data_IF_065769844295
#
_entry.id   IF_065769844295
#
_cell.length_a   1.000
_cell.length_b   1.000
_cell.length_c   1.000
_cell.angle_alpha   90.00
_cell.angle_beta   90.00
_cell.angle_gamma   90.00
#
_symmetry.space_group_name_H-M   'P 1'
#
loop_
_entity.id
_entity.type
_entity.pdbx_description
1 polymer ?
#
# COMPACT_ATOMS: atom_id res chain seq x y z
N UNK A 1 13.12 14.70 9.14
CA UNK A 1 11.89 16.37 9.15
C UNK A 1 10.84 15.78 9.84
N UNK A 2 9.51 16.26 10.70
CA UNK A 2 8.51 15.46 11.03
C UNK A 2 7.63 15.76 9.84
N UNK A 3 6.39 14.94 8.93
CA UNK A 3 5.72 14.45 8.09
C UNK A 3 5.55 16.02 8.00
N UNK A 4 4.53 16.31 8.62
CA UNK A 4 3.96 17.58 8.48
C UNK A 4 4.55 18.98 7.76
N UNK A 5 6.16 19.22 8.21
CA UNK A 5 7.00 20.35 7.36
C UNK A 5 7.17 19.61 6.11
N UNK A 6 7.60 18.37 6.05
CA UNK A 6 7.26 17.73 4.58
C UNK A 6 6.31 17.93 3.63
N UNK A 7 4.44 17.88 4.30
CA UNK A 7 3.79 18.12 3.42
C UNK A 7 3.55 19.77 3.08
N UNK A 8 3.96 20.61 4.75
CA UNK A 8 3.94 22.07 3.74
C UNK A 8 4.88 22.30 2.58
N UNK A 9 6.11 21.84 2.81
CA UNK A 9 6.88 22.18 1.45
C UNK A 9 6.40 21.16 0.05
N UNK A 10 5.18 20.73 -0.24
CA UNK A 10 4.90 20.11 -1.26
C UNK A 10 3.66 21.27 -1.16
N UNK A 11 2.68 21.39 -0.54
CA UNK A 11 1.73 22.74 -0.97
C UNK A 11 2.42 23.54 -0.79
N UNK A 12 3.34 24.09 -0.73
CA UNK A 12 4.01 25.95 -1.15
C UNK A 12 4.98 25.10 -2.30
N UNK A 13 4.19 23.94 -3.05
CA UNK A 13 5.33 23.86 -4.60
C UNK A 13 6.75 23.55 -4.32
N UNK A 14 7.70 23.62 -3.16
CA UNK A 14 8.61 23.75 -2.99
C UNK A 14 9.46 22.31 -2.94
N UNK A 15 10.12 22.35 -3.92
CA UNK A 15 10.93 21.53 -4.89
C UNK A 15 12.15 20.28 -3.78
N UNK A 16 11.83 21.33 -2.37
CA UNK A 16 13.25 21.04 -1.26
C UNK A 16 11.93 19.58 -0.58
N UNK A 17 10.66 19.29 -1.01
CA UNK A 17 9.82 18.58 -0.41
C UNK A 17 10.26 16.75 -1.14
N UNK A 18 10.91 16.99 -2.17
CA UNK A 18 11.64 15.76 -2.77
C UNK A 18 12.27 15.32 -2.10
N UNK A 19 12.79 15.77 -2.14
CA UNK A 19 14.55 16.10 -1.64
C UNK A 19 14.47 15.40 0.22
N UNK A 20 13.53 16.02 0.66
CA UNK A 20 13.42 15.83 2.56
C UNK A 20 12.58 14.47 2.84
N UNK A 21 11.30 13.93 1.65
CA UNK A 21 10.94 12.53 1.19
C UNK A 21 11.81 11.93 0.94
N UNK A 22 12.78 11.49 0.10
CA UNK A 22 13.78 10.56 -0.31
C UNK A 22 14.62 10.52 1.04
N UNK A 23 15.02 11.26 1.86
CA UNK A 23 16.30 11.76 2.97
C UNK A 23 15.35 10.85 4.46
N UNK A 24 13.93 11.13 4.23
CA UNK A 24 13.38 10.26 4.95
C UNK A 24 12.77 8.88 5.25
N UNK A 25 12.49 8.83 3.85
CA UNK A 25 11.85 7.32 3.22
C UNK A 25 12.35 6.75 1.90
N UNK A 26 13.31 7.41 1.31
CA UNK A 26 14.35 6.97 0.24
C UNK A 26 14.28 5.03 0.36
N UNK A 27 15.29 5.02 1.05
CA UNK A 27 15.50 3.23 1.87
C UNK A 27 14.84 2.73 2.14
N UNK A 28 13.49 2.93 2.29
CA UNK A 28 12.44 2.40 2.82
C UNK A 28 11.83 1.54 1.33
N UNK A 29 11.23 2.93 0.82
CA UNK A 29 10.56 2.80 -0.57
C UNK A 29 11.44 1.75 -1.65
N UNK A 30 12.86 2.38 -1.86
CA UNK A 30 13.88 0.98 -2.73
C UNK A 30 13.85 0.06 -2.18
N UNK A 31 13.89 -0.26 -0.93
CA UNK A 31 13.81 -1.43 -0.11
C UNK A 31 11.97 -2.22 -0.75
N UNK A 32 11.06 -1.34 -0.69
CA UNK A 32 10.10 -1.84 -0.70
C UNK A 32 9.71 -2.17 -2.37
N UNK A 33 10.24 -1.38 -3.31
CA UNK A 33 9.81 -1.74 -4.77
C UNK A 33 10.94 -2.92 -5.17
N UNK A 34 11.96 -2.50 -4.94
CA UNK A 34 13.22 -4.06 -4.72
C UNK A 34 12.63 -5.16 -4.45
N UNK A 35 11.72 -5.00 -3.07
CA UNK A 35 11.61 -6.39 -3.41
C UNK A 35 10.22 -7.40 -4.09
N UNK A 36 9.19 -6.26 -4.61
CA UNK A 36 8.55 -6.28 -5.27
C UNK A 36 9.09 -6.61 -6.85
N UNK A 37 10.25 -6.14 -7.21
CA UNK A 37 10.66 -5.96 -8.67
C UNK A 37 11.72 -6.84 -9.00
N UNK A 38 12.25 -7.24 -7.85
CA UNK A 38 13.55 -8.45 -7.91
C UNK A 38 14.56 -7.58 -8.31
N UNK A 39 14.39 -6.12 -9.20
CA UNK A 39 15.37 -5.58 -10.41
C UNK A 39 15.79 -4.09 -9.55
N UNK A 40 17.08 -3.73 -9.62
CA UNK A 40 17.48 -2.58 -8.94
C UNK A 40 16.94 -1.21 -9.50
N UNK A 41 17.04 -1.65 -11.11
CA UNK A 41 16.59 -0.29 -12.00
C UNK A 41 15.48 -0.04 -11.94
N UNK A 42 14.47 -1.13 -12.15
CA UNK A 42 13.38 -0.86 -12.33
C UNK A 42 12.72 -0.60 -10.62
N UNK A 43 13.56 -0.62 -9.52
CA UNK A 43 12.88 -0.11 -8.15
C UNK A 43 13.70 1.03 -8.28
N UNK A 44 14.54 1.67 -8.34
CA UNK A 44 14.89 2.75 -8.75
C UNK A 44 13.83 3.79 -9.74
N UNK A 45 13.46 3.46 -10.58
CA UNK A 45 12.67 4.13 -11.86
C UNK A 45 11.12 4.07 -11.03
N UNK A 46 10.77 2.87 -10.12
CA UNK A 46 9.24 3.29 -9.56
C UNK A 46 9.51 3.78 -8.19
N UNK A 47 10.47 4.04 -7.35
CA UNK A 47 10.71 5.38 -6.73
C UNK A 47 10.70 6.38 -7.16
N UNK A 48 11.28 6.92 -8.41
CA UNK A 48 10.92 8.15 -9.14
C UNK A 48 9.63 8.65 -9.24
N UNK A 49 9.33 7.46 -10.15
CA UNK A 49 7.68 7.37 -10.36
C UNK A 49 6.91 7.67 -9.46
N UNK A 50 7.26 7.82 -7.99
CA UNK A 50 6.76 7.47 -6.89
C UNK A 50 6.59 8.92 -6.21
N UNK A 51 7.80 9.82 -6.01
CA UNK A 51 8.14 10.99 -5.79
C UNK A 51 7.22 11.75 -6.72
N UNK A 52 6.89 11.64 -8.28
CA UNK A 52 6.24 12.41 -9.56
C UNK A 52 4.95 12.30 -9.09
N UNK A 53 4.66 10.66 -8.34
CA UNK A 53 2.81 10.97 -8.79
C UNK A 53 2.47 11.53 -7.23
N UNK A 54 3.55 11.44 -6.11
CA UNK A 54 3.21 12.22 -4.98
C UNK A 54 2.88 13.84 -4.81
N UNK A 55 3.92 14.58 -5.98
CA UNK A 55 4.26 15.72 -6.30
C UNK A 55 2.58 16.39 -6.54
N UNK A 56 2.17 15.35 -7.85
CA UNK A 56 0.88 15.79 -8.57
C UNK A 56 -0.31 15.52 -7.60
N UNK A 57 -0.07 14.23 -6.44
CA UNK A 57 -1.18 14.12 -5.67
C UNK A 57 -1.43 15.11 -4.53
N UNK A 58 -0.74 15.89 -4.16
CA UNK A 58 -0.42 16.68 -3.26
C UNK A 58 -0.38 18.38 -4.05
N UNK A 59 -0.46 19.55 -3.39
CA UNK A 59 -2.19 19.46 -3.15
C UNK A 59 -3.10 18.92 -4.26
N UNK A 60 -4.37 18.33 -4.37
CA UNK A 60 -5.56 18.71 -2.97
C UNK A 60 -4.84 17.66 -1.53
N UNK A 61 -4.78 16.46 -1.83
CA UNK A 61 -4.55 15.72 -0.50
C UNK A 61 -3.66 15.85 0.45
N UNK A 62 -3.79 15.77 1.69
CA UNK A 62 -3.25 16.10 2.72
C UNK A 62 -3.43 14.31 3.71
N UNK A 63 -2.38 13.70 3.57
CA UNK A 63 -2.27 12.21 4.13
C UNK A 63 -1.93 12.53 5.18
N UNK A 64 -2.84 11.98 6.47
CA UNK A 64 -2.57 11.66 7.70
C UNK A 64 -1.55 10.60 7.96
N UNK A 65 -1.37 9.94 7.12
CA UNK A 65 -0.02 9.10 7.49
C UNK A 65 0.81 8.71 6.40
N UNK A 66 2.01 9.93 6.02
CA UNK A 66 2.74 10.62 4.83
C UNK A 66 3.53 9.01 4.43
N UNK A 67 4.34 8.26 5.45
CA UNK A 67 4.14 7.17 4.94
C UNK A 67 3.79 5.70 4.41
N UNK A 68 2.50 5.87 4.81
CA UNK A 68 1.61 5.11 4.32
C UNK A 68 1.46 5.45 3.05
N UNK A 69 0.67 6.28 2.56
CA UNK A 69 1.09 7.20 1.56
C UNK A 69 1.75 7.03 0.49
N UNK A 70 2.76 6.98 0.54
CA UNK A 70 3.93 6.65 -0.17
C UNK A 70 3.86 5.50 -0.74
N UNK A 71 3.98 4.47 0.18
CA UNK A 71 4.19 2.81 0.22
C UNK A 71 2.54 2.52 -0.86
N UNK A 72 1.99 3.40 -0.62
CA UNK A 72 1.01 2.74 -1.40
C UNK A 72 0.77 3.11 -2.73
N UNK A 73 1.58 3.79 -3.22
CA UNK A 73 1.83 4.90 -4.04
C UNK A 73 3.03 3.79 -5.19
N UNK A 74 4.12 3.98 -4.14
CA UNK A 74 5.23 2.96 -4.59
C UNK A 74 4.77 1.47 -5.35
N UNK A 75 4.23 1.03 -4.10
CA UNK A 75 3.59 -0.28 -4.35
C UNK A 75 2.96 -0.64 -5.44
N UNK A 76 1.95 0.61 -5.90
CA UNK A 76 0.89 0.10 -7.29
C UNK A 76 1.47 0.57 -8.27
N UNK A 77 3.09 1.29 -8.56
CA UNK A 77 3.27 1.01 -9.39
C UNK A 77 4.28 0.04 -10.17
N UNK A 78 4.96 -0.13 -8.52
CA UNK A 78 6.00 -1.81 -8.93
C UNK A 78 5.15 -2.91 -9.25
N UNK A 79 3.82 -2.98 -8.66
CA UNK A 79 3.17 -4.09 -9.38
C UNK A 79 2.45 -4.02 -10.51
N UNK A 80 1.99 -2.76 -11.17
CA UNK A 80 1.81 -2.53 -12.03
C UNK A 80 2.67 -2.47 -13.21
N UNK A 81 4.06 -2.70 -12.92
CA UNK A 81 5.20 -3.32 -13.26
C UNK A 81 5.47 -4.25 -13.45
N UNK A 82 5.81 -5.03 -12.92
CA UNK A 82 5.18 -6.15 -12.81
C UNK A 82 4.17 -6.95 -13.29
N UNK A 83 3.27 -6.75 -13.70
CA UNK A 83 1.68 -7.22 -14.52
C UNK A 83 1.78 -6.87 -15.69
N UNK A 84 2.62 -5.74 -16.24
CA UNK A 84 2.86 -5.57 -17.41
C UNK A 84 4.30 -6.56 -17.90
N UNK A 85 4.98 -7.08 -17.27
CA UNK A 85 6.00 -7.67 -17.67
C UNK A 85 6.08 -8.96 -17.45
N UNK A 86 4.82 -9.66 -16.52
CA UNK A 86 4.18 -11.06 -16.85
C UNK A 86 3.28 -10.94 -17.61
N UNK A 87 2.39 -9.56 -18.52
CA UNK A 87 1.81 -9.93 -19.35
C UNK A 87 2.48 -10.88 -20.54
N UNK A 88 3.52 -10.67 -20.67
CA UNK A 88 4.43 -11.75 -20.98
C UNK A 88 5.00 -12.78 -20.54
N UNK A 89 4.39 -13.05 -19.36
CA UNK A 89 4.76 -14.34 -18.80
C UNK A 89 3.97 -14.18 -17.40
N UNK A 90 2.75 -15.57 -17.92
CA UNK A 90 2.07 -15.68 -16.81
C UNK A 90 1.97 -16.61 -15.54
N UNK A 91 2.25 -15.85 -14.44
CA UNK A 91 2.16 -16.45 -12.80
C UNK A 91 2.80 -15.69 -12.07
N UNK A 92 1.61 -15.24 -11.19
CA UNK A 92 1.08 -14.40 -10.18
C UNK A 92 1.85 -15.00 -8.60
N UNK A 93 3.35 -14.83 -8.61
CA UNK A 93 3.29 -15.00 -7.08
C UNK A 93 2.57 -14.03 -6.27
N UNK A 94 2.16 -14.30 -5.41
CA UNK A 94 1.82 -13.12 -4.55
C UNK A 94 2.60 -13.45 -2.75
N UNK A 95 2.74 -12.64 -2.94
CA UNK A 95 4.23 -12.42 -1.63
C UNK A 95 2.89 -12.06 -0.70
N UNK A 96 2.73 -12.30 0.77
CA UNK A 96 2.50 -12.20 2.21
C UNK A 96 2.20 -11.11 2.53
N UNK A 97 1.28 -10.40 3.00
CA UNK A 97 1.44 -9.12 3.41
C UNK A 97 2.21 -8.44 4.80
N UNK A 98 2.26 -9.46 5.15
CA UNK A 98 3.61 -9.66 6.57
C UNK A 98 4.86 -9.15 5.93
N UNK A 99 5.52 -9.89 4.78
CA UNK A 99 7.14 -10.48 4.27
C UNK A 99 7.20 -8.46 3.98
N UNK A 100 6.24 -7.93 3.54
CA UNK A 100 6.50 -6.91 2.30
C UNK A 100 6.50 -5.35 4.05
N UNK A 101 5.74 -5.93 4.65
CA UNK A 101 5.48 -4.68 5.72
C UNK A 101 7.01 -4.77 6.93
N UNK A 102 7.32 -6.09 6.77
CA UNK A 102 8.12 -6.58 7.98
C UNK A 102 10.19 -5.39 7.30
N UNK A 103 9.99 -5.84 5.98
CA UNK A 103 10.99 -4.93 5.25
C UNK A 103 10.99 -3.68 5.32
N UNK A 104 9.84 -3.43 5.57
CA UNK A 104 9.97 -1.62 5.59
C UNK A 104 9.81 -1.29 6.94
N UNK A 105 10.26 -1.54 8.12
CA UNK A 105 9.97 -1.25 9.59
C UNK A 105 11.50 -0.84 9.83
N UNK A 106 11.78 0.37 10.42
CA UNK A 106 12.94 0.37 10.99
C UNK A 106 13.57 -0.72 12.36
N UNK A 107 14.41 -0.66 12.66
CA UNK A 107 15.19 -1.56 13.41
C UNK A 107 14.86 -1.06 15.18
N UNK A 108 14.31 0.21 15.41
CA UNK A 108 14.46 0.76 16.51
C UNK A 108 13.25 0.93 17.35
N UNK A 109 12.10 0.18 17.15
CA UNK A 109 10.84 -0.16 18.31
C UNK A 109 10.22 -1.33 18.22
N UNK A 110 11.16 -2.36 19.40
CA UNK A 110 10.81 -3.52 19.37
C UNK A 110 9.83 -4.22 20.04
N UNK A 111 9.07 -3.51 20.77
CA UNK A 111 7.86 -3.38 21.17
C UNK A 111 6.52 -3.46 20.56
N UNK A 112 6.93 -2.29 19.71
CA UNK A 112 5.52 -2.23 18.21
C UNK A 112 5.71 -3.09 17.13
N UNK A 113 6.96 -3.39 16.84
CA UNK A 113 7.07 -4.43 16.17
C UNK A 113 6.29 -5.88 16.44
N UNK A 114 6.40 -6.93 17.47
CA UNK A 114 5.72 -7.41 18.20
C UNK A 114 3.83 -7.26 17.96
N UNK A 115 3.53 -5.78 18.28
CA UNK A 115 2.30 -5.81 18.24
C UNK A 115 1.95 -5.92 16.50
N UNK A 116 2.81 -5.30 15.65
CA UNK A 116 2.54 -4.96 14.03
C UNK A 116 2.74 -6.74 13.60
N UNK A 117 3.70 -7.87 13.79
CA UNK A 117 3.48 -8.72 13.56
C UNK A 117 2.13 -9.63 14.00
N UNK A 118 1.69 -9.15 14.58
CA UNK A 118 1.02 -10.39 15.45
C UNK A 118 -0.63 -9.60 14.93
N UNK A 119 -0.48 -8.25 14.82
CA UNK A 119 -1.61 -7.71 13.87
C UNK A 119 -1.36 -8.03 12.66
N UNK A 120 -0.25 -8.05 11.33
CA UNK A 120 -0.24 -9.01 10.26
C UNK A 120 -1.16 -10.06 10.15
N UNK A 121 -0.40 -10.97 11.01
CA UNK A 121 -0.33 -12.80 11.27
C UNK A 121 -2.09 -12.56 10.74
N UNK A 122 -2.77 -12.00 11.74
CA UNK A 122 -4.19 -11.70 12.00
C UNK A 122 -4.96 -11.00 10.78
N UNK A 123 -4.48 -10.31 10.03
CA UNK A 123 -4.81 -9.97 8.76
C UNK A 123 -5.02 -10.58 8.01
N UNK A 124 -3.83 -11.97 7.86
CA UNK A 124 -3.35 -12.66 6.82
C UNK A 124 -3.90 -13.83 6.89
N UNK A 125 -4.22 -14.10 8.04
CA UNK A 125 -5.74 -15.05 8.83
C UNK A 125 -7.10 -14.83 7.84
N UNK A 126 -7.31 -13.33 8.68
CA UNK A 126 -8.69 -12.72 8.13
C UNK A 126 -8.79 -12.97 6.32
N UNK A 127 -8.15 -12.67 5.97
CA UNK A 127 -8.10 -12.78 4.42
C UNK A 127 -7.85 -14.05 3.78
N UNK A 128 -7.71 -14.95 4.64
CA UNK A 128 -7.20 -16.31 4.07
C UNK A 128 -8.84 -16.95 4.29
N UNK A 129 -9.77 -16.42 5.57
CA UNK A 129 -11.49 -16.67 5.35
C UNK A 129 -11.89 -16.08 4.42
N UNK A 130 -11.70 -15.07 3.91
CA UNK A 130 -12.58 -14.57 2.49
C UNK A 130 -13.08 -14.94 1.70
N UNK A 131 -13.83 -15.50 1.13
CA UNK A 131 -14.42 -15.92 -0.11
C UNK A 131 -13.18 -15.00 -1.23
N UNK A 132 -13.10 -15.76 -2.27
CA UNK A 132 -11.87 -15.33 -3.07
C UNK A 132 -11.95 -13.87 -3.92
N UNK A 133 -13.65 -13.48 -4.56
CA UNK A 133 -13.97 -12.29 -4.95
C UNK A 133 -13.88 -11.11 -3.89
N UNK A 134 -14.29 -11.01 -2.83
CA UNK A 134 -13.80 -10.34 -1.61
C UNK A 134 -12.61 -9.98 -1.01
N UNK A 135 -12.14 -11.12 -1.14
CA UNK A 135 -10.27 -10.91 -0.99
C UNK A 135 -9.76 -10.05 -1.61
N UNK A 136 -10.15 -10.21 -3.07
CA UNK A 136 -9.03 -9.96 -4.34
C UNK A 136 -9.80 -8.31 -4.04
N UNK A 137 -11.05 -8.12 -4.34
CA UNK A 137 -11.61 -6.62 -4.47
C UNK A 137 -11.33 -5.94 -2.80
N UNK A 138 -11.09 -6.29 -1.95
CA UNK A 138 -10.59 -5.92 -0.35
C UNK A 138 -8.91 -5.53 -0.86
N UNK A 139 -8.28 -6.72 -1.26
CA UNK A 139 -6.33 -6.14 -1.91
C UNK A 139 -6.49 -5.35 -2.54
N UNK A 140 -7.15 -5.16 -3.53
CA UNK A 140 -6.96 -4.30 -4.70
C UNK A 140 -7.82 -2.92 -4.33
N UNK A 141 -8.80 -2.87 -3.55
CA UNK A 141 -8.69 -0.74 -2.58
C UNK A 141 -7.96 -0.42 -1.94
N UNK A 142 -7.38 -1.37 -0.75
CA UNK A 142 -6.59 -1.43 0.11
C UNK A 142 -4.98 -1.41 0.01
N UNK A 143 -4.82 -2.36 -0.50
CA UNK A 143 -3.37 -3.02 -1.00
C UNK A 143 -2.52 -1.80 -2.23
N UNK A 144 -3.34 -2.26 -3.00
CA UNK A 144 -3.47 -1.50 -4.40
C UNK A 144 -3.74 -0.46 -5.00
N UNK A 145 -4.54 0.17 -3.75
CA UNK A 145 -5.12 1.44 -4.08
C UNK A 145 -5.62 1.69 -5.00
N UNK A 146 -6.20 0.93 -5.74
CA UNK A 146 -7.05 0.99 -6.82
C UNK A 146 -8.63 1.81 -6.67
N UNK A 147 -8.81 2.26 -7.47
CA UNK A 147 -10.71 3.15 -7.28
C UNK A 147 -11.90 2.00 -7.77
N UNK A 148 -12.28 2.38 -6.91
CA UNK A 148 -14.32 1.73 -7.13
C UNK A 148 -14.32 1.20 -8.91
N UNK A 149 -14.27 2.26 -9.40
CA UNK A 149 -14.22 1.95 -10.89
C UNK A 149 -13.79 0.74 -11.53
N UNK A 150 -12.15 1.22 -10.92
CA UNK A 150 -11.21 0.43 -11.77
C UNK A 150 -11.36 -1.02 -11.45
N UNK A 151 -11.51 -1.11 -10.15
CA UNK A 151 -11.94 -2.69 -9.06
C UNK A 151 -13.60 -2.82 -9.89
N UNK A 152 -14.21 -2.13 -10.46
CA UNK A 152 -15.69 -2.32 -10.94
C UNK A 152 -14.87 -3.16 -12.66
N UNK A 153 -14.89 -2.28 -13.74
CA UNK A 153 -14.27 -2.81 -14.59
C UNK A 153 -13.09 -4.05 -14.56
N UNK A 154 -12.54 -4.05 -13.53
CA UNK A 154 -11.57 -5.14 -13.65
C UNK A 154 -12.05 -6.30 -13.66
N UNK A 155 -13.53 -6.34 -12.77
CA UNK A 155 -13.87 -7.81 -12.63
C UNK A 155 -15.76 -7.80 -12.96
N UNK A 156 -15.68 -7.10 -13.91
CA UNK A 156 -16.90 -6.98 -14.51
C UNK A 156 -17.90 -6.80 -13.77
N UNK A 157 -17.75 -6.28 -12.89
CA UNK A 157 -19.55 -5.57 -11.94
C UNK A 157 -19.77 -3.90 -11.82
N UNK A 158 -20.74 -4.01 -11.44
CA UNK A 158 -20.68 -2.50 -10.81
C UNK A 158 -20.37 -1.68 -9.79
N UNK A 159 -19.88 -0.54 -9.54
CA UNK A 159 -19.31 0.19 -8.45
C UNK A 159 -20.29 0.23 -7.68
N UNK A 160 -21.59 0.09 -7.60
CA UNK A 160 -22.54 -0.35 -6.25
C UNK A 160 -22.12 -1.27 -5.62
N UNK A 161 -22.68 -2.41 -6.54
CA UNK A 161 -21.46 -4.25 -5.98
C UNK A 161 -20.18 -4.09 -5.36
N UNK A 162 -19.59 -3.11 -5.89
CA UNK A 162 -18.07 -3.22 -5.33
C UNK A 162 -18.04 -2.83 -4.06
N UNK A 163 -18.79 -1.26 -4.11
CA UNK A 163 -19.25 -0.31 -2.10
C UNK A 163 -19.33 -1.25 -1.74
N UNK A 164 -20.25 -2.51 -1.72
CA UNK A 164 -21.44 -3.23 -0.63
C UNK A 164 -20.65 -4.26 0.09
N UNK A 165 -19.64 -4.77 -1.22
CA UNK A 165 -19.06 -5.93 -1.19
C UNK A 165 -17.71 -5.07 -0.15
N UNK A 166 -17.08 -4.16 -0.51
CA UNK A 166 -15.95 -3.64 0.67
C UNK A 166 -16.31 -2.96 1.96
N UNK A 167 -17.98 -2.79 1.96
CA UNK A 167 -18.58 -2.46 2.84
C UNK A 167 -18.41 -3.86 4.59
N UNK A 168 -19.18 -4.61 3.55
CA UNK A 168 -19.23 -6.09 4.27
C UNK A 168 -17.86 -6.43 5.02
N UNK A 169 -16.70 -6.26 4.33
CA UNK A 169 -16.01 -6.92 4.43
C UNK A 169 -14.80 -5.85 5.37
N UNK A 170 -15.29 -4.63 5.29
CA UNK A 170 -14.87 -4.15 6.32
C UNK A 170 -15.46 -4.09 7.77
N UNK A 171 -16.92 -4.48 7.48
CA UNK A 171 -17.50 -5.18 8.92
C UNK A 171 -16.91 -6.43 9.66
N UNK A 172 -16.97 -6.72 8.85
CA UNK A 172 -16.42 -8.66 9.07
C UNK A 172 -14.80 -8.23 9.48
N UNK A 173 -14.28 -7.71 8.91
CA UNK A 173 -12.85 -7.57 9.36
C UNK A 173 -12.75 -6.43 10.87
N UNK A 174 -13.88 -5.59 11.28
CA UNK A 174 -14.17 -5.48 11.99
C UNK A 174 -14.82 -5.89 13.42
N UNK A 175 -15.71 -6.80 13.56
CA UNK A 175 -15.76 -7.73 14.05
C UNK A 175 -15.17 -9.22 14.57
N UNK A 176 -14.10 -9.74 13.34
CA UNK A 176 -12.72 -10.53 13.37
C UNK A 176 -11.66 -9.88 14.64
N UNK A 177 -11.49 -8.75 14.44
CA UNK A 177 -10.54 -8.42 15.13
C UNK A 177 -10.96 -7.76 16.43
N UNK A 178 -12.24 -7.72 16.58
CA UNK A 178 -13.07 -7.07 18.37
C UNK A 178 -13.08 -8.63 18.79
N UNK A 179 -13.21 -9.73 18.62
CA UNK A 179 -12.80 -10.93 18.77
C UNK A 179 -11.44 -11.57 18.99
N UNK A 180 -10.43 -11.03 18.12
CA UNK A 180 -9.20 -11.29 18.83
C UNK A 180 -8.46 -9.67 20.00
N UNK A 181 -9.56 -9.29 20.47
CA UNK A 181 -9.76 -8.17 21.23
C UNK A 181 -8.81 -6.77 21.03
N UNK A 182 -8.72 -6.96 19.92
CA UNK A 182 -8.22 -5.44 19.20
C UNK A 182 -9.82 -4.32 19.02
N UNK A 183 -9.48 -3.85 19.20
CA UNK A 183 -11.23 -2.41 19.17
C UNK A 183 -10.22 -1.12 18.56
N UNK A 184 -11.28 -1.60 17.32
CA UNK A 184 -10.92 -0.44 16.08
C UNK A 184 -12.42 0.99 15.69
#
# INVERSE_FOLDING_TARGET
MEDAKILDLYFARDEDAIRETDTAYGKRLHTLAKNILQNREDAEESVNDTYAEVWKSIPPRRPKYFFAFLASICRHLSLNRVEWKQAAKRRAQVVPLTEEMENCIPDTVHERQMEAKELGKLLDLFLESLPKDSRLIFLRRYWYVDSVPEIAARYGMTESKVKMQLSRTKEKLRLFLEQEGIYV
#
